data_IF_609120411166
#
_entry.id   IF_609120411166
#
_cell.length_a   1.000
_cell.length_b   1.000
_cell.length_c   1.000
_cell.angle_alpha   90.00
_cell.angle_beta   90.00
_cell.angle_gamma   90.00
#
_symmetry.space_group_name_H-M   'P 1'
#
loop_
_entity.id
_entity.type
_entity.pdbx_description
1 polymer ?
#
# COMPACT_ATOMS: atom_id res chain seq x y z
N UNK A 1 16.17 -19.87 42.69
CA UNK A 1 15.61 -19.67 41.35
C UNK A 1 16.42 -18.27 41.27
N UNK A 2 17.39 -17.28 40.69
CA UNK A 2 17.46 -16.03 40.19
C UNK A 2 15.88 -15.44 39.70
N UNK A 3 15.72 -14.32 40.91
CA UNK A 3 14.37 -13.91 40.07
C UNK A 3 14.33 -12.81 39.00
N UNK A 4 13.58 -13.02 38.27
CA UNK A 4 13.69 -11.84 36.68
C UNK A 4 14.03 -10.72 37.53
N UNK A 5 13.73 -9.93 38.43
CA UNK A 5 14.37 -8.43 38.96
C UNK A 5 16.05 -8.69 39.11
N UNK A 6 16.60 -9.64 39.76
CA UNK A 6 17.94 -10.16 40.38
C UNK A 6 19.04 -10.00 38.45
N UNK A 7 18.46 -10.85 37.69
CA UNK A 7 18.82 -11.16 36.45
C UNK A 7 18.81 -9.63 35.81
N UNK A 8 17.57 -8.95 35.70
CA UNK A 8 17.57 -8.12 34.67
C UNK A 8 18.73 -6.79 35.27
N UNK A 9 18.53 -6.80 36.78
CA UNK A 9 19.76 -5.79 37.15
C UNK A 9 21.09 -6.18 36.56
N UNK A 10 21.48 -7.36 36.29
CA UNK A 10 22.74 -7.85 35.97
C UNK A 10 23.01 -7.49 34.71
N UNK A 11 22.12 -8.13 33.77
CA UNK A 11 21.34 -7.36 32.49
C UNK A 11 21.62 -5.84 32.25
N UNK A 12 21.32 -5.33 33.41
CA UNK A 12 21.68 -3.65 33.03
C UNK A 12 23.03 -3.45 33.15
N UNK A 13 23.72 -3.62 34.41
CA UNK A 13 25.10 -3.64 34.95
C UNK A 13 26.09 -3.66 33.48
N UNK A 14 25.81 -5.14 32.58
CA UNK A 14 26.40 -5.44 31.39
C UNK A 14 26.21 -4.60 30.44
N UNK A 15 24.88 -4.21 30.43
CA UNK A 15 24.72 -3.25 28.99
C UNK A 15 25.09 -1.69 28.87
N UNK A 16 25.54 -1.28 30.82
CA UNK A 16 26.48 -0.32 31.06
C UNK A 16 27.64 -0.56 30.94
N UNK A 17 28.51 -1.17 30.53
CA UNK A 17 29.81 -1.41 30.30
C UNK A 17 30.18 -1.64 28.75
N UNK A 18 28.78 -1.83 27.97
CA UNK A 18 29.24 -1.95 26.34
C UNK A 18 28.60 -0.90 25.50
N UNK A 19 29.33 -0.55 24.91
CA UNK A 19 28.79 0.30 23.54
C UNK A 19 28.06 0.24 23.20
N UNK A 20 26.03 1.01 23.65
CA UNK A 20 25.31 0.70 22.91
C UNK A 20 24.40 2.35 22.60
N UNK A 21 23.40 2.50 21.75
CA UNK A 21 22.96 3.86 21.84
C UNK A 21 21.70 4.08 22.80
N UNK A 22 22.24 5.37 22.91
CA UNK A 22 21.09 5.76 25.07
C UNK A 22 20.10 5.64 24.89
N UNK A 23 19.17 5.29 23.43
CA UNK A 23 17.60 4.92 23.48
C UNK A 23 17.81 3.71 23.83
N UNK A 24 18.34 2.51 23.77
CA UNK A 24 18.70 1.58 24.45
C UNK A 24 18.61 0.99 25.58
N UNK A 25 19.63 1.78 25.98
CA UNK A 25 20.15 2.37 27.53
C UNK A 25 18.53 2.58 28.30
N UNK A 26 17.78 3.96 27.97
CA UNK A 26 16.80 4.29 28.56
C UNK A 26 15.71 3.40 28.31
N UNK A 27 15.27 2.36 27.08
CA UNK A 27 14.50 1.89 27.18
C UNK A 27 14.16 0.30 27.87
N UNK A 28 15.93 0.03 28.51
CA UNK A 28 16.11 -0.71 29.38
C UNK A 28 15.94 -0.42 30.40
N UNK A 29 16.25 0.33 30.93
CA UNK A 29 15.41 1.21 31.74
C UNK A 29 14.39 1.12 32.32
N UNK A 30 13.36 1.38 31.29
CA UNK A 30 11.91 1.85 30.89
C UNK A 30 11.18 0.54 31.57
N UNK A 31 12.22 -0.64 31.00
CA UNK A 31 11.58 -2.12 31.53
C UNK A 31 11.86 -2.29 32.64
N UNK A 32 12.84 -1.88 33.17
CA UNK A 32 12.81 -1.91 34.64
C UNK A 32 11.88 -1.73 35.52
N UNK A 33 11.55 -0.69 35.57
CA UNK A 33 10.96 0.72 36.25
C UNK A 33 9.68 -0.24 36.20
N UNK A 34 8.77 -1.12 34.91
CA UNK A 34 7.64 -1.88 34.56
C UNK A 34 8.11 -3.07 34.95
N UNK A 35 8.67 -3.55 35.31
CA UNK A 35 9.42 -5.01 35.45
C UNK A 35 8.30 -6.47 35.93
N UNK A 36 7.65 -5.84 36.85
CA UNK A 36 6.35 -6.47 37.44
C UNK A 36 5.11 -7.11 36.45
N UNK A 37 4.72 -5.58 35.86
CA UNK A 37 3.34 -5.66 35.33
C UNK A 37 4.12 -6.25 33.85
N UNK A 38 5.04 -5.81 33.00
CA UNK A 38 5.35 -6.71 32.26
C UNK A 38 5.80 -8.05 32.20
N UNK A 39 6.57 -8.56 33.19
CA UNK A 39 6.97 -10.09 33.64
C UNK A 39 5.45 -10.51 34.07
N UNK A 40 4.12 -10.03 34.32
CA UNK A 40 2.91 -11.02 34.54
C UNK A 40 1.78 -10.47 33.29
N UNK A 41 2.48 -10.53 32.21
CA UNK A 41 2.02 -10.65 30.71
C UNK A 41 2.41 -12.07 29.98
N UNK A 42 1.82 -13.02 30.07
CA UNK A 42 2.01 -14.22 29.07
C UNK A 42 2.78 -13.80 27.23
N UNK A 43 3.03 -15.10 26.67
CA UNK A 43 3.87 -14.57 25.35
C UNK A 43 2.76 -14.43 24.21
N UNK A 44 1.22 -14.52 25.07
CA UNK A 44 0.49 -14.65 23.99
C UNK A 44 -0.24 -13.07 23.26
N UNK A 45 -0.37 -13.22 22.33
CA UNK A 45 -1.22 -11.85 21.05
C UNK A 45 -0.11 -10.77 21.52
N UNK A 46 1.09 -10.69 21.50
CA UNK A 46 2.27 -9.63 21.63
C UNK A 46 2.13 -8.66 23.18
N UNK A 47 1.22 -9.56 23.94
CA UNK A 47 0.89 -8.23 25.58
C UNK A 47 2.24 -7.66 25.97
N UNK A 48 3.32 -8.09 25.73
CA UNK A 48 4.59 -7.75 25.91
C UNK A 48 4.82 -5.90 25.33
N UNK A 49 4.70 -6.54 24.12
CA UNK A 49 5.07 -5.00 23.57
C UNK A 49 3.62 -4.06 23.38
N UNK A 50 2.35 -4.65 23.52
CA UNK A 50 0.96 -3.35 23.34
C UNK A 50 1.42 -2.75 24.70
N UNK A 51 1.79 -3.39 25.52
CA UNK A 51 2.09 -2.74 26.98
C UNK A 51 3.08 -1.68 27.29
N UNK A 52 3.86 -1.83 26.59
CA UNK A 52 5.45 -1.36 26.29
C UNK A 52 5.62 -0.25 25.15
N UNK A 53 4.79 -0.53 24.29
CA UNK A 53 4.79 1.11 23.61
C UNK A 53 4.24 2.14 23.71
N UNK A 54 2.96 1.80 24.72
CA UNK A 54 2.46 3.66 24.99
C UNK A 54 3.25 3.94 26.10
N UNK A 55 4.37 3.01 26.87
CA UNK A 55 5.11 3.61 27.98
C UNK A 55 6.49 3.95 27.45
N UNK A 56 7.08 3.34 26.32
CA UNK A 56 7.63 3.96 25.51
C UNK A 56 7.48 5.58 24.73
N UNK A 57 6.11 5.75 24.04
CA UNK A 57 6.08 6.71 23.69
C UNK A 57 5.77 7.91 24.59
N UNK A 58 5.62 7.19 25.80
CA UNK A 58 5.09 8.45 26.93
C UNK A 58 6.37 9.07 27.46
N UNK A 59 7.28 8.11 27.51
CA UNK A 59 8.40 8.31 29.03
C UNK A 59 9.98 8.00 28.03
N UNK A 60 10.24 7.69 27.20
CA UNK A 60 11.29 6.96 26.76
C UNK A 60 12.66 8.21 26.81
N UNK A 61 12.27 8.96 25.75
CA UNK A 61 12.64 10.94 26.10
C UNK A 61 13.04 11.17 27.66
N UNK A 62 12.17 11.01 28.70
CA UNK A 62 12.57 11.67 29.88
C UNK A 62 13.34 10.67 30.39
N UNK A 63 13.77 9.04 30.46
CA UNK A 63 14.33 8.50 30.66
C UNK A 63 16.23 8.68 30.89
N UNK A 64 16.84 8.27 32.33
CA UNK A 64 17.90 8.48 32.10
C UNK A 64 18.72 7.48 31.22
N UNK A 65 19.81 7.74 30.83
CA UNK A 65 20.72 6.67 30.25
C UNK A 65 21.78 6.36 30.76
N UNK A 66 22.07 7.16 32.45
CA UNK A 66 22.77 6.21 32.92
C UNK A 66 21.93 5.31 34.00
N UNK A 67 22.87 4.09 34.12
CA UNK A 67 22.41 2.76 35.31
C UNK A 67 23.03 3.14 36.40
N UNK A 68 22.76 3.79 37.50
CA UNK A 68 23.09 3.98 38.52
C UNK A 68 22.61 2.94 39.51
N UNK A 69 22.94 1.63 39.36
CA UNK A 69 22.90 0.46 40.25
C UNK A 69 23.65 1.36 41.77
N UNK A 70 23.38 0.84 43.31
CA UNK A 70 23.19 1.34 44.33
C UNK A 70 24.31 -0.04 43.82
N UNK A 71 25.88 -0.04 43.97
CA UNK A 71 26.54 -1.02 44.07
C UNK A 71 26.55 -1.55 45.26
N UNK A 72 25.73 -2.42 45.34
CA UNK A 72 26.54 -3.90 46.22
C UNK A 72 27.65 -3.62 45.45
N UNK A 73 28.70 -3.37 46.40
CA UNK A 73 29.76 -3.93 45.95
C UNK A 73 30.51 -5.00 44.72
N UNK A 74 30.72 -4.59 43.57
CA UNK A 74 32.05 -5.56 42.97
C UNK A 74 32.99 -5.75 44.21
N UNK A 75 33.13 -5.75 44.98
CA UNK A 75 34.31 -6.27 45.85
C UNK A 75 34.63 -7.25 45.72
N UNK A 76 35.86 -7.36 45.44
CA UNK A 76 36.84 -8.21 45.10
C UNK A 76 36.58 -9.29 45.46
N UNK A 77 36.20 -10.42 44.54
CA UNK A 77 36.58 -11.98 44.65
C UNK A 77 37.20 -12.69 45.24
N UNK A 78 36.71 -12.74 46.41
CA UNK A 78 37.32 -13.32 47.74
C UNK A 78 37.33 -14.72 46.96
N UNK A 79 38.00 -15.53 46.54
CA UNK A 79 37.85 -17.40 46.22
C UNK A 79 37.06 -17.90 47.09
N UNK A 80 35.98 -18.54 47.13
CA UNK A 80 35.85 -19.39 47.67
C UNK A 80 36.86 -20.50 48.16
N UNK A 81 37.66 -21.00 49.42
CA UNK A 81 38.51 -21.53 49.27
C UNK A 81 37.41 -23.07 49.44
N UNK A 82 38.51 -24.01 49.78
CA UNK A 82 37.56 -25.64 49.83
C UNK A 82 36.98 -25.66 51.34
N UNK A 83 35.60 -26.30 51.00
CA UNK A 83 34.43 -25.98 52.26
C UNK A 83 35.58 -26.66 53.08
N UNK A 84 34.42 -26.66 54.17
CA UNK A 84 35.60 -27.59 55.60
C UNK A 84 34.58 -28.04 56.49
N UNK A 85 33.80 -27.01 57.23
CA UNK A 85 32.29 -27.62 57.87
C UNK A 85 31.38 -27.10 57.64
N UNK A 86 29.97 -27.42 57.91
CA UNK A 86 28.91 -27.04 57.73
C UNK A 86 28.07 -27.34 59.75
N UNK A 87 28.31 -26.23 59.96
CA UNK A 87 27.23 -26.39 61.55
C UNK A 87 25.43 -26.58 61.11
N UNK A 88 24.57 -27.09 61.42
CA UNK A 88 23.55 -26.87 61.08
C UNK A 88 22.64 -27.42 62.46
N UNK A 89 21.57 -26.60 63.26
CA UNK A 89 20.70 -27.11 64.17
C UNK A 89 20.70 -26.13 65.06
N UNK A 90 19.17 -26.21 65.46
CA UNK A 90 17.95 -27.10 65.27
C UNK A 90 17.44 -25.87 63.59
N UNK A 91 17.26 -26.77 62.70
CA UNK A 91 17.00 -26.06 61.40
C UNK A 91 16.21 -27.41 60.81
N UNK A 92 14.99 -27.16 60.35
CA UNK A 92 14.47 -27.97 59.20
C UNK A 92 14.38 -29.42 59.75
N UNK A 93 14.82 -30.40 59.18
CA UNK A 93 15.04 -31.90 59.87
C UNK A 93 15.66 -31.61 60.95
N UNK A 94 16.32 -30.95 61.42
CA UNK A 94 17.47 -31.28 62.40
C UNK A 94 17.27 -30.56 63.78
N UNK A 95 17.23 -31.38 64.50
CA UNK A 95 16.13 -31.24 66.15
C UNK A 95 17.58 -30.79 66.78
N UNK A 96 18.70 -31.37 66.63
CA UNK A 96 19.76 -30.92 67.15
C UNK A 96 20.91 -30.76 67.00
N UNK A 97 21.79 -29.50 67.03
CA UNK A 97 22.94 -29.38 66.33
C UNK A 97 24.13 -30.55 65.86
N UNK A 98 24.46 -30.10 64.62
CA UNK A 98 25.01 -31.56 63.73
C UNK A 98 26.32 -30.41 63.20
N UNK A 99 27.43 -31.53 63.19
CA UNK A 99 28.35 -30.56 62.21
C UNK A 99 28.90 -31.75 61.04
N UNK A 100 28.73 -31.23 59.92
CA UNK A 100 28.86 -32.23 59.02
C UNK A 100 30.99 -31.30 58.72
N UNK A 101 31.65 -32.51 58.31
CA UNK A 101 32.44 -32.29 57.87
C UNK A 101 32.59 -32.05 55.86
N UNK A 102 32.98 -31.26 55.23
CA UNK A 102 33.00 -31.08 54.03
C UNK A 102 34.69 -31.08 53.36
N UNK A 103 35.72 -30.87 54.04
CA UNK A 103 36.91 -31.08 54.10
C UNK A 103 37.56 -31.92 52.87
N UNK A 104 36.60 -32.58 52.23
CA UNK A 104 36.93 -33.72 51.11
C UNK A 104 36.44 -33.44 49.67
N UNK A 105 36.72 -34.32 48.93
CA UNK A 105 36.53 -33.70 47.23
C UNK A 105 35.38 -33.92 47.13
N UNK A 106 35.01 -35.22 47.61
CA UNK A 106 33.51 -35.73 47.52
C UNK A 106 33.01 -36.21 48.57
N UNK A 107 31.82 -35.56 49.11
CA UNK A 107 31.46 -35.80 50.04
C UNK A 107 29.73 -36.58 49.75
N UNK A 108 29.37 -38.00 50.05
CA UNK A 108 28.31 -38.58 49.79
C UNK A 108 27.42 -38.68 51.08
N UNK A 109 26.55 -37.54 50.76
CA UNK A 109 25.14 -37.52 52.00
C UNK A 109 24.20 -38.87 51.42
N UNK A 110 23.92 -39.94 52.22
CA UNK A 110 23.03 -40.50 52.39
C UNK A 110 22.23 -41.17 53.47
N UNK A 111 20.91 -41.66 53.68
CA UNK A 111 20.02 -41.88 54.42
C UNK A 111 18.53 -42.40 53.83
N UNK A 112 17.89 -42.92 55.09
CA UNK A 112 16.29 -43.04 54.58
C UNK A 112 15.66 -41.64 54.35
N UNK A 113 14.49 -42.11 53.47
CA UNK A 113 13.13 -40.77 53.66
C UNK A 113 13.27 -40.07 54.63
N UNK A 114 13.42 -38.98 54.60
CA UNK A 114 13.00 -38.27 55.75
C UNK A 114 14.11 -37.96 57.08
N UNK A 115 15.14 -38.19 56.85
CA UNK A 115 16.43 -37.92 57.80
C UNK A 115 17.04 -36.70 57.90
N UNK A 116 16.55 -35.84 57.12
CA UNK A 116 17.06 -34.63 56.50
C UNK A 116 18.31 -34.48 55.92
N UNK A 117 18.35 -34.94 55.02
CA UNK A 117 19.35 -34.93 53.31
C UNK A 117 18.36 -33.77 52.75
N UNK A 118 17.32 -33.67 52.51
CA UNK A 118 17.56 -32.26 51.77
C UNK A 118 17.28 -30.83 52.77
N UNK A 119 17.47 -31.16 54.49
CA UNK A 119 17.69 -30.18 55.34
C UNK A 119 18.72 -30.04 54.91
N UNK A 120 20.03 -30.63 54.75
CA UNK A 120 21.46 -30.64 54.74
C UNK A 120 21.86 -29.57 53.45
N UNK A 121 21.18 -29.99 52.42
CA UNK A 121 21.18 -29.19 51.05
C UNK A 121 20.24 -27.74 51.31
N UNK A 122 19.62 -27.69 52.11
CA UNK A 122 18.38 -26.53 52.41
C UNK A 122 19.53 -25.72 53.59
N UNK A 123 20.37 -25.89 54.16
CA UNK A 123 21.08 -25.10 55.59
C UNK A 123 22.39 -24.74 54.18
N UNK A 124 22.86 -25.62 53.39
CA UNK A 124 24.01 -25.08 52.67
C UNK A 124 23.72 -23.96 51.64
N UNK A 125 22.25 -23.93 51.10
CA UNK A 125 21.35 -22.93 50.51
C UNK A 125 21.38 -21.81 50.92
N UNK A 126 20.82 -21.82 52.52
CA UNK A 126 20.72 -21.17 53.08
C UNK A 126 22.68 -19.87 53.61
N UNK A 127 23.30 -20.95 53.86
CA UNK A 127 24.59 -20.48 54.64
C UNK A 127 25.63 -19.75 53.48
N UNK A 128 24.60 -20.64 51.99
CA UNK A 128 25.80 -19.54 50.33
C UNK A 128 24.87 -18.52 50.30
N UNK A 129 23.42 -18.69 49.82
CA UNK A 129 22.92 -18.16 49.02
C UNK A 129 22.19 -17.19 50.02
N UNK A 130 22.02 -17.33 50.84
CA UNK A 130 21.36 -16.44 51.82
C UNK A 130 19.43 -16.70 51.97
N UNK A 131 19.25 -17.74 50.88
CA UNK A 131 17.90 -18.10 50.85
C UNK A 131 17.71 -19.57 50.44
N UNK A 132 16.20 -20.06 50.49
CA UNK A 132 16.16 -21.53 49.96
C UNK A 132 15.09 -21.52 48.62
N UNK A 133 15.54 -21.81 47.26
CA UNK A 133 15.02 -22.04 46.41
C UNK A 133 13.72 -22.49 46.25
N UNK A 134 13.69 -23.55 47.42
CA UNK A 134 12.07 -24.48 47.54
C UNK A 134 11.10 -23.61 48.09
N UNK A 135 11.53 -22.69 49.23
CA UNK A 135 10.90 -21.94 50.05
C UNK A 135 9.80 -20.67 48.98
N UNK A 136 11.18 -19.79 47.83
CA UNK A 136 11.09 -18.79 47.11
C UNK A 136 9.60 -19.99 46.29
N UNK A 137 10.25 -20.99 46.03
CA UNK A 137 8.63 -21.81 44.33
C UNK A 137 7.29 -21.75 45.51
N UNK A 138 7.46 -22.57 46.63
CA UNK A 138 6.18 -22.74 47.64
C UNK A 138 5.24 -20.91 47.97
N UNK A 139 6.26 -19.89 48.22
CA UNK A 139 5.82 -18.72 48.34
C UNK A 139 5.40 -18.37 49.94
N UNK A 140 6.65 -19.33 50.33
CA UNK A 140 6.34 -19.58 52.26
C UNK A 140 7.70 -18.38 52.30
N UNK A 141 7.26 -17.88 54.01
CA UNK A 141 8.46 -17.13 54.29
C UNK A 141 9.54 -18.12 54.74
N UNK A 142 10.48 -17.14 54.01
CA UNK A 142 11.83 -17.98 54.37
C UNK A 142 12.26 -18.74 56.18
N UNK A 143 11.88 -17.65 57.05
CA UNK A 143 12.31 -17.49 58.18
C UNK A 143 11.48 -18.76 58.84
N UNK A 144 10.08 -19.03 58.66
CA UNK A 144 9.26 -19.65 58.69
C UNK A 144 9.46 -21.21 58.17
N UNK A 145 9.92 -21.41 56.51
CA UNK A 145 10.57 -22.38 56.21
C UNK A 145 11.41 -23.33 56.89
N UNK A 146 12.45 -22.50 57.42
CA UNK A 146 13.49 -22.49 57.97
C UNK A 146 13.50 -23.12 59.63
N UNK A 147 12.08 -23.23 60.07
CA UNK A 147 11.98 -23.30 61.42
C UNK A 147 11.81 -25.29 61.46
N UNK A 148 12.30 -25.87 62.32
CA UNK A 148 12.56 -27.30 62.59
C UNK A 148 10.82 -27.61 63.20
N UNK A 149 10.22 -28.14 62.47
CA UNK A 149 8.90 -28.47 62.41
C UNK A 149 8.26 -29.02 63.71
N UNK A 150 9.51 -29.12 64.49
CA UNK A 150 8.95 -29.83 65.98
C UNK A 150 8.93 -28.49 67.40
N UNK A 151 10.29 -28.06 66.60
CA UNK A 151 10.69 -26.72 68.37
C UNK A 151 9.95 -25.58 66.89
N UNK A 152 9.81 -25.14 65.98
CA UNK A 152 9.33 -24.10 65.64
C UNK A 152 10.50 -22.61 65.36
N UNK A 153 11.64 -22.94 66.04
CA UNK A 153 12.70 -22.40 65.89
C UNK A 153 13.87 -22.78 65.09
N UNK A 154 14.64 -21.78 64.46
CA UNK A 154 16.00 -22.25 64.10
C UNK A 154 17.18 -21.43 64.49
N UNK A 155 18.22 -22.19 64.20
CA UNK A 155 19.39 -21.59 64.67
C UNK A 155 19.90 -21.20 62.98
N UNK A 156 20.34 -20.33 62.09
CA UNK A 156 20.91 -20.63 60.99
C UNK A 156 22.29 -21.13 60.77
N UNK A 157 22.06 -22.02 59.77
CA UNK A 157 23.49 -22.31 59.51
C UNK A 157 24.81 -21.63 59.20
N UNK A 158 25.97 -22.35 59.85
CA UNK A 158 27.14 -21.82 59.90
C UNK A 158 28.10 -22.48 58.39
N UNK A 159 28.50 -21.91 57.80
CA UNK A 159 29.35 -22.77 56.48
C UNK A 159 30.82 -22.23 57.09
N UNK A 160 31.83 -23.16 57.03
CA UNK A 160 33.07 -22.75 56.91
C UNK A 160 33.98 -23.14 55.55
N UNK A 161 34.71 -22.30 55.50
CA UNK A 161 35.60 -22.97 54.04
C UNK A 161 36.86 -22.60 54.71
N UNK A 162 37.91 -23.50 53.84
CA UNK A 162 39.45 -23.18 54.36
C UNK A 162 40.30 -22.44 53.32
N UNK A 163 40.79 -21.58 53.76
CA UNK A 163 42.00 -21.03 52.61
C UNK A 163 43.24 -21.27 53.47
N UNK A 164 44.43 -20.63 52.33
CA UNK A 164 45.78 -20.61 52.76
C UNK A 164 45.68 -19.73 54.36
N UNK A 165 45.11 -18.93 54.53
CA UNK A 165 45.23 -18.36 56.12
C UNK A 165 44.36 -18.89 56.94
N UNK A 166 44.03 -19.67 56.68
CA UNK A 166 43.03 -20.87 57.63
C UNK A 166 41.70 -20.71 57.68
N UNK A 167 40.37 -21.11 58.56
CA UNK A 167 39.55 -21.52 58.21
C UNK A 167 38.20 -19.93 58.56
N UNK A 168 37.48 -19.76 57.50
CA UNK A 168 36.78 -18.90 57.03
C UNK A 168 35.28 -18.89 57.29
N UNK A 169 34.63 -18.39 57.93
CA UNK A 169 32.88 -17.89 57.85
C UNK A 169 32.55 -18.09 56.48
N UNK A 170 31.81 -17.96 55.42
CA UNK A 170 31.09 -18.08 54.19
C UNK A 170 29.97 -17.02 54.56
N UNK A 171 29.95 -16.08 54.12
CA UNK A 171 29.07 -14.92 53.93
C UNK A 171 27.94 -15.33 52.87
N UNK A 172 27.07 -15.11 53.08
CA UNK A 172 25.90 -15.34 52.20
C UNK A 172 26.28 -14.45 51.24
N UNK A 173 26.30 -14.86 49.75
CA UNK A 173 26.54 -14.07 48.91
C UNK A 173 25.72 -15.46 47.37
N UNK A 174 24.19 -15.27 47.17
CA UNK A 174 23.47 -15.13 45.55
C UNK A 174 24.66 -15.12 44.48
N UNK A 175 24.65 -13.79 44.81
CA UNK A 175 25.53 -13.45 43.51
C UNK A 175 26.61 -14.32 42.98
N UNK A 176 27.49 -14.73 43.83
CA UNK A 176 28.33 -15.36 44.11
C UNK A 176 28.43 -17.34 43.76
N UNK A 177 27.17 -17.54 44.58
CA UNK A 177 27.43 -18.69 44.40
C UNK A 177 25.89 -19.49 44.25
N UNK A 178 25.49 -18.58 43.31
CA UNK A 178 23.98 -19.62 42.52
C UNK A 178 24.68 -20.46 41.66
N UNK A 179 25.52 -20.90 41.32
CA UNK A 179 25.69 -21.73 40.29
C UNK A 179 26.90 -23.44 41.09
N UNK A 180 26.72 -23.11 42.22
CA UNK A 180 27.78 -24.29 43.13
C UNK A 180 26.40 -25.22 43.32
N UNK A 181 24.84 -24.98 42.84
CA UNK A 181 24.12 -25.95 43.28
C UNK A 181 23.06 -25.91 41.89
N UNK A 182 23.92 -27.77 41.52
CA UNK A 182 23.29 -28.09 40.29
C UNK A 182 22.48 -29.61 40.16
N UNK A 183 21.49 -29.37 39.89
CA UNK A 183 20.61 -30.38 40.48
C UNK A 183 21.13 -31.72 39.03
N UNK A 184 21.20 -32.91 39.83
CA UNK A 184 21.61 -34.37 38.99
C UNK A 184 20.32 -33.96 37.57
N UNK A 185 19.30 -33.88 37.51
CA UNK A 185 18.39 -33.66 36.41
C UNK A 185 18.85 -32.91 35.36
N UNK A 186 19.45 -31.48 35.63
CA UNK A 186 19.95 -30.41 35.07
C UNK A 186 20.77 -30.89 34.05
N UNK A 187 21.76 -31.15 34.43
CA UNK A 187 23.15 -32.12 33.99
C UNK A 187 22.99 -32.87 33.05
N UNK A 188 22.04 -34.19 33.13
CA UNK A 188 21.55 -35.38 32.54
C UNK A 188 20.99 -34.66 31.48
N UNK A 189 19.62 -33.22 31.53
CA UNK A 189 19.08 -32.73 30.69
C UNK A 189 20.30 -32.08 29.70
N UNK A 190 21.02 -31.61 30.06
CA UNK A 190 22.35 -30.66 29.27
C UNK A 190 23.21 -31.34 28.63
N UNK A 191 23.69 -32.77 29.51
CA UNK A 191 24.72 -33.95 28.31
C UNK A 191 24.02 -34.22 27.20
N UNK A 192 22.54 -33.90 27.16
CA UNK A 192 21.89 -34.00 25.87
C UNK A 192 21.74 -33.55 24.55
N UNK A 193 22.26 -32.03 24.71
CA UNK A 193 22.03 -30.60 24.18
C UNK A 193 22.24 -31.43 22.78
N UNK A 194 23.56 -31.67 22.41
CA UNK A 194 24.00 -31.26 21.21
C UNK A 194 22.70 -31.97 20.50
N UNK A 195 21.76 -33.09 20.28
CA UNK A 195 20.43 -33.62 19.89
C UNK A 195 19.50 -33.05 19.47
N UNK A 196 19.43 -31.67 20.10
CA UNK A 196 18.38 -30.62 20.43
C UNK A 196 18.52 -29.31 19.52
N UNK A 197 17.08 -28.99 19.03
CA UNK A 197 17.21 -27.61 18.41
C UNK A 197 17.94 -26.99 18.74
N UNK A 198 18.55 -25.38 18.32
CA UNK A 198 18.84 -24.36 18.96
C UNK A 198 17.90 -23.64 19.62
N UNK A 199 16.61 -23.42 19.73
CA UNK A 199 16.02 -22.98 20.76
C UNK A 199 15.75 -23.75 21.98
N UNK A 200 15.67 -25.27 21.62
CA UNK A 200 16.16 -25.84 23.03
C UNK A 200 17.21 -26.03 24.09
N UNK A 201 18.67 -25.67 23.35
CA UNK A 201 19.70 -26.05 23.27
C UNK A 201 19.75 -24.72 24.69
N UNK A 202 19.66 -23.63 24.01
CA UNK A 202 19.25 -21.70 24.83
C UNK A 202 18.43 -22.61 25.93
N UNK A 203 17.25 -22.97 25.70
CA UNK A 203 16.52 -23.01 27.12
C UNK A 203 17.43 -24.26 28.46
N UNK A 204 17.89 -25.20 27.49
CA UNK A 204 18.81 -26.38 28.26
C UNK A 204 20.14 -25.37 29.07
N UNK A 205 20.84 -24.12 28.55
CA UNK A 205 21.57 -23.90 28.81
C UNK A 205 20.64 -22.69 30.00
N UNK A 206 19.68 -22.42 30.25
CA UNK A 206 19.22 -21.48 31.11
C UNK A 206 18.62 -22.61 32.31
N UNK A 207 17.90 -23.46 31.93
CA UNK A 207 17.74 -24.29 33.01
C UNK A 207 18.98 -24.49 33.96
N UNK A 208 20.40 -24.95 33.16
CA UNK A 208 21.66 -25.67 33.68
C UNK A 208 21.97 -24.12 34.81
N UNK A 209 21.62 -23.13 34.38
CA UNK A 209 22.33 -21.82 34.91
C UNK A 209 21.10 -21.25 35.87
N UNK A 210 19.87 -21.84 36.03
CA UNK A 210 19.24 -21.46 37.12
C UNK A 210 17.59 -20.26 36.73
N UNK A 211 18.39 -20.06 35.21
CA UNK A 211 17.94 -18.58 33.99
C UNK A 211 16.35 -18.74 34.01
N UNK A 212 15.51 -19.93 34.28
CA UNK A 212 14.54 -20.56 33.31
C UNK A 212 13.88 -19.08 33.12
N UNK A 213 13.32 -18.56 34.34
CA UNK A 213 12.07 -17.17 34.50
C UNK A 213 12.74 -16.35 33.43
N UNK A 214 13.94 -15.68 33.69
CA UNK A 214 14.08 -14.33 32.88
C UNK A 214 14.32 -14.85 31.73
N UNK A 215 15.08 -16.37 31.02
CA UNK A 215 14.65 -16.91 29.09
C UNK A 215 13.43 -16.37 29.38
N UNK A 216 12.48 -17.16 29.65
CA UNK A 216 11.32 -17.29 28.90
C UNK A 216 10.28 -15.55 29.57
N UNK A 217 10.57 -14.70 30.34
CA UNK A 217 10.88 -13.43 30.03
C UNK A 217 11.47 -12.42 28.78
N UNK A 218 12.69 -13.11 28.66
CA UNK A 218 13.15 -12.30 27.41
C UNK A 218 12.52 -12.83 26.06
N UNK A 219 12.01 -14.05 26.05
CA UNK A 219 11.15 -14.75 24.67
C UNK A 219 10.15 -14.32 24.54
N UNK A 220 9.36 -13.80 25.49
CA UNK A 220 8.24 -13.29 24.82
C UNK A 220 7.70 -11.54 24.54
N UNK A 221 9.22 -10.69 24.31
CA UNK A 221 9.81 -9.44 23.59
C UNK A 221 9.37 -10.22 22.36
N UNK A 222 8.86 -9.13 21.19
CA UNK A 222 8.92 -9.54 19.75
C UNK A 222 9.67 -8.71 19.10
N UNK A 223 10.02 -9.41 18.36
CA UNK A 223 11.34 -9.01 17.21
C UNK A 223 11.50 -7.23 17.08
N UNK A 224 10.53 -6.74 16.87
CA UNK A 224 10.14 -5.73 16.54
C UNK A 224 8.44 -4.73 17.38
N UNK A 225 8.70 -3.44 17.96
CA UNK A 225 7.35 -2.83 18.24
C UNK A 225 6.85 -1.96 17.46
N UNK A 226 7.62 -1.48 16.45
CA UNK A 226 6.72 -0.73 14.76
C UNK A 226 5.07 -0.83 14.45
N UNK A 227 4.73 -1.88 14.52
CA UNK A 227 3.10 -1.90 14.73
C UNK A 227 2.38 -1.95 15.77
N UNK A 228 3.15 -1.33 16.86
CA UNK A 228 2.38 -1.30 18.39
C UNK A 228 2.79 0.35 18.25
N UNK A 229 3.68 1.23 18.10
CA UNK A 229 4.11 2.22 17.83
C UNK A 229 3.06 3.05 17.04
N UNK A 230 2.44 2.46 16.05
CA UNK A 230 1.65 2.92 15.05
C UNK A 230 2.71 4.22 14.16
N UNK A 231 3.60 4.14 13.90
CA UNK A 231 5.08 4.93 13.50
C UNK A 231 4.25 5.88 12.30
N UNK A 232 3.19 5.14 11.30
CA UNK A 232 2.80 5.46 10.13
C UNK A 232 0.84 6.18 10.48
N UNK A 233 0.69 6.89 10.62
CA UNK A 233 -0.81 7.20 10.94
C UNK A 233 -1.56 7.10 9.77
N UNK A 234 -2.17 5.85 9.81
CA UNK A 234 -3.26 5.33 9.00
C UNK A 234 -4.18 6.47 8.21
N UNK A 235 -4.80 7.82 9.07
CA UNK A 235 -5.52 8.84 8.94
C UNK A 235 -4.55 9.94 8.15
N UNK A 236 -3.38 9.92 8.45
CA UNK A 236 -2.74 11.00 7.61
C UNK A 236 -2.27 10.28 6.05
N UNK A 237 -2.24 9.22 5.94
CA UNK A 237 -1.85 8.73 4.84
C UNK A 237 -3.24 8.97 3.91
N UNK A 238 -4.41 8.54 4.90
CA UNK A 238 -5.76 8.50 4.12
C UNK A 238 -6.34 9.69 3.65
N UNK A 239 -5.63 11.28 4.45
CA UNK A 239 -5.83 12.20 4.39
C UNK A 239 -5.29 13.49 3.47
N UNK A 240 -3.93 12.49 3.09
CA UNK A 240 -3.40 13.17 2.04
C UNK A 240 -3.33 12.62 0.70
N UNK A 241 -4.11 10.97 0.30
CA UNK A 241 -4.79 11.04 -0.61
C UNK A 241 -6.10 11.41 -1.18
N UNK A 242 -7.31 11.87 0.22
CA UNK A 242 -8.36 12.85 -0.32
C UNK A 242 -7.67 14.10 -0.50
N UNK A 243 -6.88 14.87 0.00
CA UNK A 243 -5.93 15.92 -0.88
C UNK A 243 -5.67 16.02 -2.47
N UNK A 244 -5.07 14.97 -2.64
CA UNK A 244 -4.91 14.90 -4.35
C UNK A 244 -6.11 14.51 -4.91
N UNK A 245 -7.30 13.93 -4.25
CA UNK A 245 -8.50 13.52 -5.01
C UNK A 245 -9.13 15.02 -5.25
N UNK A 246 -9.43 16.06 -4.56
CA UNK A 246 -9.83 17.11 -4.14
C UNK A 246 -8.79 18.08 -5.18
N UNK A 247 -7.34 18.05 -4.79
CA UNK A 247 -6.68 19.28 -6.27
C UNK A 247 -6.86 19.17 -7.18
N UNK A 248 -6.88 17.40 -7.68
CA UNK A 248 -7.36 16.58 -9.21
C UNK A 248 -8.72 17.62 -9.62
N UNK A 249 -9.78 17.33 -8.71
CA UNK A 249 -11.43 17.73 -8.82
C UNK A 249 -11.27 19.43 -9.47
N UNK A 250 -10.34 19.98 -8.50
CA UNK A 250 -10.57 21.41 -8.60
C UNK A 250 -10.32 22.27 -10.03
N UNK A 251 -9.02 21.16 -10.44
CA UNK A 251 -8.23 21.51 -11.92
C UNK A 251 -9.05 21.21 -12.66
N UNK A 252 -10.03 19.63 -12.24
CA UNK A 252 -10.98 20.00 -13.63
C UNK A 252 -12.16 20.53 -13.81
N UNK A 253 -12.48 21.05 -12.60
CA UNK A 253 -13.35 22.51 -12.43
C UNK A 253 -12.97 23.44 -13.32
N UNK A 254 -11.92 24.12 -12.93
CA UNK A 254 -11.65 25.17 -13.55
C UNK A 254 -10.99 25.28 -14.88
N UNK A 255 -10.81 24.11 -15.57
CA UNK A 255 -10.50 23.97 -16.82
C UNK A 255 -11.97 23.82 -17.54
N UNK A 256 -12.70 23.76 -16.97
CA UNK A 256 -14.33 23.40 -17.96
C UNK A 256 -14.60 24.37 -18.57
N UNK A 257 -14.32 25.94 -18.21
CA UNK A 257 -14.96 26.87 -19.13
C UNK A 257 -13.79 27.11 -20.09
N UNK A 258 -12.45 26.60 -20.48
CA UNK A 258 -11.52 26.67 -21.41
C UNK A 258 -12.12 25.92 -22.54
N UNK A 259 -12.60 24.31 -21.51
CA UNK A 259 -13.26 23.44 -22.92
C UNK A 259 -14.38 23.84 -23.44
N UNK A 260 -15.60 24.19 -22.75
CA UNK A 260 -16.57 24.92 -23.42
C UNK A 260 -16.19 25.83 -24.67
N UNK A 261 -15.30 26.85 -24.43
CA UNK A 261 -14.98 27.71 -25.07
C UNK A 261 -14.00 27.28 -26.59
N UNK A 262 -13.46 26.24 -26.17
CA UNK A 262 -12.97 25.18 -26.88
C UNK A 262 -13.85 24.41 -28.36
N UNK A 263 -15.05 24.10 -27.62
CA UNK A 263 -15.90 23.42 -28.48
C UNK A 263 -16.92 24.19 -29.17
N UNK A 264 -17.18 25.91 -28.57
CA UNK A 264 -18.24 26.09 -29.01
C UNK A 264 -17.07 27.17 -30.46
N UNK A 265 -15.83 27.32 -30.11
CA UNK A 265 -15.26 27.62 -31.64
C UNK A 265 -15.20 26.43 -32.86
N UNK A 266 -15.01 25.13 -32.36
CA UNK A 266 -15.15 24.25 -33.12
C UNK A 266 -16.43 23.97 -33.67
N UNK A 267 -17.74 24.14 -33.14
CA UNK A 267 -18.77 24.11 -33.43
C UNK A 267 -19.08 25.59 -34.82
N UNK A 268 -18.22 26.54 -34.29
CA UNK A 268 -18.80 27.94 -34.61
C UNK A 268 -17.53 27.48 -36.34
N UNK A 269 -16.71 27.39 -36.28
CA UNK A 269 -15.66 27.04 -37.40
C UNK A 269 -16.52 25.87 -38.60
N UNK A 270 -17.12 24.69 -37.77
CA UNK A 270 -18.17 23.54 -38.53
C UNK A 270 -19.16 24.20 -39.02
N UNK A 271 -19.54 25.21 -38.97
CA UNK A 271 -21.35 25.70 -39.42
C UNK A 271 -20.31 26.61 -39.97
N UNK A 272 -19.78 27.55 -40.19
CA UNK A 272 -19.31 28.61 -40.94
C UNK A 272 -18.68 27.65 -42.26
N UNK A 273 -17.81 26.56 -42.11
CA UNK A 273 -17.26 25.54 -43.17
C UNK A 273 -18.58 24.89 -44.21
N UNK A 274 -19.98 25.00 -43.52
CA UNK A 274 -20.97 23.86 -44.16
C UNK A 274 -21.77 25.25 -44.78
N UNK A 275 -22.44 26.21 -43.96
CA UNK A 275 -22.94 27.19 -44.61
C UNK A 275 -22.93 28.32 -43.94
N UNK A 276 -22.20 29.14 -44.46
CA UNK A 276 -21.66 30.92 -44.35
C UNK A 276 -23.00 31.45 -43.49
N UNK A 277 -22.68 32.28 -42.05
CA UNK A 277 -23.62 32.93 -41.48
C UNK A 277 -24.77 32.03 -40.73
N UNK A 278 -24.56 30.60 -40.63
CA UNK A 278 -25.22 29.82 -40.07
C UNK A 278 -24.74 29.07 -38.77
N UNK A 279 -25.62 28.91 -37.98
CA UNK A 279 -25.60 28.50 -36.36
C UNK A 279 -24.79 26.86 -36.84
N UNK A 280 -24.11 26.49 -36.36
CA UNK A 280 -23.71 25.05 -35.77
C UNK A 280 -25.28 24.19 -34.86
N UNK A 281 -26.07 24.31 -34.23
CA UNK A 281 -27.72 23.96 -34.32
C UNK A 281 -28.40 24.31 -35.53
N UNK A 282 -28.68 25.00 -35.84
CA UNK A 282 -29.29 25.45 -37.88
C UNK A 282 -28.35 24.27 -38.69
N UNK A 283 -27.30 24.11 -38.77
CA UNK A 283 -27.21 23.37 -39.53
C UNK A 283 -26.74 21.60 -38.88
N UNK A 284 -27.05 21.47 -37.88
CA UNK A 284 -27.45 20.11 -37.69
C UNK A 284 -28.96 19.63 -37.81
N UNK A 285 -29.56 20.90 -37.30
CA UNK A 285 -31.05 20.37 -37.64
C UNK A 285 -31.62 20.25 -38.96
N UNK A 286 -30.49 20.86 -40.13
CA UNK A 286 -30.67 20.51 -41.43
C UNK A 286 -30.25 19.07 -41.97
N UNK A 287 -29.33 19.16 -41.20
CA UNK A 287 -28.44 17.63 -41.73
C UNK A 287 -29.34 16.44 -41.24
N UNK A 288 -29.49 16.20 -39.78
CA UNK A 288 -30.34 14.99 -39.30
C UNK A 288 -31.73 15.47 -39.55
N UNK A 289 -32.52 16.52 -39.18
CA UNK A 289 -33.42 17.06 -39.44
C UNK A 289 -34.36 17.40 -37.95
N UNK A 290 -35.41 17.85 -38.01
CA UNK A 290 -36.56 17.81 -36.70
C UNK A 290 -37.50 17.59 -36.65
N UNK A 291 -38.56 16.90 -35.58
CA UNK A 291 -39.57 16.39 -35.74
C UNK A 291 -40.43 16.66 -36.96
N UNK A 292 -40.69 18.28 -37.29
CA UNK A 292 -41.68 18.85 -38.40
C UNK A 292 -40.63 18.45 -39.56
N UNK A 293 -39.31 18.58 -39.76
CA UNK A 293 -39.08 18.50 -40.93
C UNK A 293 -37.93 17.10 -41.31
N UNK A 294 -38.19 16.41 -42.25
CA UNK A 294 -37.09 15.42 -42.79
C UNK A 294 -35.59 15.97 -42.86
N UNK A 295 -34.46 15.62 -42.03
CA UNK A 295 -33.19 15.98 -42.63
C UNK A 295 -32.59 15.37 -43.86
N UNK A 296 -31.47 16.43 -44.02
CA UNK A 296 -30.38 16.16 -45.71
C UNK A 296 -30.29 14.52 -45.75
N UNK A 297 -29.50 14.17 -44.61
CA UNK A 297 -28.92 12.76 -44.40
C UNK A 297 -30.10 11.54 -44.58
N UNK A 298 -30.98 11.24 -43.75
CA UNK A 298 -31.98 10.64 -43.64
C UNK A 298 -32.75 10.79 -45.23
N UNK A 299 -33.30 12.13 -45.91
CA UNK A 299 -33.17 12.08 -47.39
C UNK A 299 -32.96 11.25 -48.19
N UNK A 300 -31.43 11.64 -48.08
CA UNK A 300 -30.26 10.89 -49.20
C UNK A 300 -30.35 9.62 -49.00
N UNK A 301 -30.25 8.95 -47.64
CA UNK A 301 -30.40 7.50 -47.31
C UNK A 301 -31.68 6.76 -47.89
N UNK A 302 -32.70 7.48 -47.81
CA UNK A 302 -33.56 7.31 -48.50
C UNK A 302 -33.43 7.02 -49.84
N UNK A 303 -33.25 7.80 -50.55
CA UNK A 303 -33.10 7.63 -52.16
C UNK A 303 -31.91 6.49 -52.59
N UNK A 304 -30.98 6.52 -51.66
CA UNK A 304 -30.19 4.99 -52.04
C UNK A 304 -30.73 4.40 -51.81
N UNK A 305 -31.38 3.97 -51.00
CA UNK A 305 -31.95 2.61 -50.31
C UNK A 305 -33.67 2.21 -51.29
N UNK A 306 -34.00 3.87 -52.33
CA UNK A 306 -35.04 3.38 -53.11
C UNK A 306 -34.74 2.11 -53.91
N UNK A 307 -35.48 1.01 -54.07
CA UNK A 307 -35.92 0.49 -55.04
C UNK A 307 -35.85 0.76 -56.24
N UNK A 308 -34.94 0.08 -56.92
CA UNK A 308 -34.47 0.67 -58.31
C UNK A 308 -35.68 0.42 -59.13
N UNK A 309 -36.77 1.25 -60.06
CA UNK A 309 -37.56 1.31 -60.70
C UNK A 309 -37.78 -0.23 -61.55
N UNK A 310 -38.54 -1.12 -61.52
CA UNK A 310 -38.72 -2.46 -62.44
C UNK A 310 -38.74 -2.04 -63.78
N UNK A 311 -38.01 -1.80 -64.94
CA UNK A 311 -37.74 -1.63 -66.11
C UNK A 311 -38.39 -3.03 -66.75
N UNK A 312 -39.61 -2.71 -67.41
CA UNK A 312 -40.09 -4.20 -68.00
C UNK A 312 -39.81 -4.25 -69.57
N UNK A 313 -39.34 -5.12 -70.26
CA UNK A 313 -39.39 -5.31 -71.10
C UNK A 313 -37.62 -5.13 -72.05
N UNK A 314 -36.65 -5.18 -70.90
CA UNK A 314 -35.09 -5.73 -71.25
C UNK A 314 -35.03 -6.69 -71.64
N UNK A 315 -34.48 -7.05 -73.07
CA UNK A 315 -33.41 -8.50 -73.19
C UNK A 315 -32.06 -7.83 -73.94
N UNK A 316 -31.43 -8.44 -73.90
CA UNK A 316 -30.65 -8.28 -74.53
C UNK A 316 -30.00 -7.72 -75.70
N UNK A 317 -31.33 -8.13 -76.87
CA UNK A 317 -31.29 -7.71 -77.95
C UNK A 317 -32.01 -6.25 -78.33
N UNK A 318 -32.78 -6.20 -77.32
CA UNK A 318 -33.78 -4.90 -77.37
C UNK A 318 -32.55 -4.03 -76.75
N UNK A 319 -31.70 -4.01 -75.47
CA UNK A 319 -30.78 -3.30 -75.29
C UNK A 319 -30.00 -3.04 -76.37
N UNK A 320 -29.27 -3.95 -77.31
CA UNK A 320 -28.79 -3.86 -77.82
C UNK A 320 -29.39 -3.26 -79.40
N UNK A 321 -30.51 -3.34 -79.36
CA UNK A 321 -31.23 -2.20 -80.87
C UNK A 321 -31.25 -0.74 -80.18
N UNK A 322 -31.62 -0.36 -78.57
CA UNK A 322 -32.06 0.83 -78.56
C UNK A 322 -30.59 1.57 -78.19
N UNK A 323 -29.34 0.80 -77.99
CA UNK A 323 -28.16 1.44 -77.72
C UNK A 323 -27.61 2.32 -79.58
N UNK A 324 -27.97 0.71 -80.07
CA UNK A 324 -27.91 1.20 -81.68
C UNK A 324 -28.50 2.40 -82.33
N UNK A 325 -29.72 2.13 -81.66
CA UNK A 325 -30.38 3.52 -82.19
C UNK A 325 -30.11 5.05 -81.59
N UNK A 326 -29.35 4.37 -79.82
CA UNK A 326 -28.90 5.77 -79.86
C UNK A 326 -27.92 6.64 -80.20
N UNK A 327 -26.89 5.86 -80.67
CA UNK A 327 -25.95 5.77 -81.62
C UNK A 327 -26.18 6.34 -83.17
N UNK A 328 -27.09 5.88 -83.24
CA UNK A 328 -27.42 6.19 -85.08
C UNK A 328 -28.49 7.66 -84.56
N UNK A 329 -28.92 7.63 -83.93
CA UNK A 329 -29.75 9.24 -83.18
C UNK A 329 -28.43 10.14 -83.04
N UNK A 330 -27.62 9.95 -82.07
CA UNK A 330 -26.71 10.78 -82.07
C UNK A 330 -26.35 11.21 -83.21
N UNK A 331 -25.59 10.29 -84.30
CA UNK A 331 -24.89 10.31 -85.15
C UNK A 331 -25.46 11.34 -86.35
N UNK A 332 -26.85 11.12 -86.56
CA UNK A 332 -27.99 11.53 -87.33
C UNK A 332 -28.10 13.00 -86.40
N UNK A 333 -28.31 13.54 -85.16
CA UNK A 333 -28.01 14.57 -84.78
C UNK A 333 -27.10 15.38 -84.46
N UNK A 334 -25.43 14.66 -84.49
CA UNK A 334 -24.21 15.35 -85.00
C UNK A 334 -24.25 15.92 -86.13
N UNK A 335 -24.46 15.09 -87.22
CA UNK A 335 -24.29 15.29 -88.29
C UNK A 335 -25.31 16.88 -88.56
N UNK A 336 -26.62 16.54 -88.18
CA UNK A 336 -27.44 17.72 -88.63
C UNK A 336 -27.22 18.67 -87.96
N UNK A 337 -26.74 18.96 -86.66
CA UNK A 337 -26.21 19.87 -85.75
C UNK A 337 -24.81 20.55 -86.56
N UNK A 338 -24.26 19.67 -87.49
CA UNK A 338 -22.50 20.00 -87.68
C UNK A 338 -23.38 20.86 -88.81
N UNK A 339 -24.46 20.34 -90.19
CA UNK A 339 -24.81 21.17 -91.09
C UNK A 339 -25.22 22.25 -90.53
N UNK A 340 -26.28 22.42 -89.67
CA UNK A 340 -27.04 23.45 -88.74
C UNK A 340 -25.82 24.48 -88.56
N UNK A 341 -24.19 24.05 -87.70
CA UNK A 341 -23.35 24.87 -87.42
C UNK A 341 -22.89 25.72 -89.27
N UNK A 342 -22.45 24.72 -89.74
CA UNK A 342 -21.94 25.23 -90.90
C UNK A 342 -22.88 26.30 -91.48
N UNK A 343 -24.38 25.61 -91.76
CA UNK A 343 -24.90 26.92 -92.68
C UNK A 343 -24.90 27.85 -91.53
N UNK A 344 -24.97 28.11 -90.35
CA UNK A 344 -25.11 29.16 -89.25
C UNK A 344 -23.98 29.79 -89.41
N UNK A 345 -23.22 29.36 -89.83
CA UNK A 345 -21.81 30.14 -90.03
C UNK A 345 -21.44 30.62 -91.88
N UNK A 346 -22.00 29.97 -92.66
CA UNK A 346 -22.05 30.58 -93.68
C UNK A 346 -23.34 31.64 -94.20
N UNK A 347 -24.37 31.56 -93.19
CA UNK A 347 -25.18 32.69 -92.71
C UNK A 347 -24.13 33.76 -91.57
N UNK A 348 -23.68 34.72 -91.98
CA UNK A 348 -23.05 36.16 -91.54
C UNK A 348 -24.55 37.13 -91.19
N UNK A 349 -25.17 36.75 -90.11
CA UNK A 349 -26.49 37.51 -89.64
C UNK A 349 -25.63 39.01 -89.68
N UNK A 350 -24.49 39.60 -89.38
CA UNK A 350 -23.52 40.40 -90.11
C UNK A 350 -23.85 40.79 -91.11
N UNK A 351 -23.36 40.54 -92.03
CA UNK A 351 -23.61 40.73 -93.72
C UNK A 351 -25.30 40.32 -94.21
N UNK A 352 -25.88 39.97 -93.59
CA UNK A 352 -26.91 40.29 -94.05
C UNK A 352 -27.82 41.28 -93.14
N UNK A 353 -27.59 41.47 -92.42
CA UNK A 353 -27.73 42.89 -92.24
C UNK A 353 -27.31 44.03 -92.58
N UNK A 354 -26.18 43.95 -93.15
CA UNK A 354 -25.32 45.00 -93.96
C UNK A 354 -26.13 44.82 -95.30
N UNK A 355 -26.44 43.80 -95.86
CA UNK A 355 -27.37 43.65 -97.35
C UNK A 355 -28.36 44.26 -97.09
N UNK A 356 -29.35 44.10 -96.01
CA UNK A 356 -30.62 45.01 -95.47
C UNK A 356 -30.75 46.21 -95.53
N UNK A 357 -29.05 46.88 -94.42
CA UNK A 357 -29.23 48.21 -94.71
C UNK A 357 -28.51 48.37 -95.51
N UNK A 358 -28.05 48.08 -96.91
CA UNK A 358 -27.46 48.67 -98.06
C UNK A 358 -28.97 48.56 -98.92
N UNK A 359 -29.62 47.55 -99.21
CA UNK A 359 -31.13 47.77 -99.29
C UNK A 359 -31.64 48.83 -98.93
N UNK A 360 -31.84 49.16 -97.75
CA UNK A 360 -32.79 50.24 -96.98
C UNK A 360 -32.23 51.53 -97.42
N UNK A 361 -31.15 51.48 -97.54
CA UNK A 361 -30.11 52.86 -97.80
C UNK A 361 -29.98 53.15 -98.91
N UNK A 362 -30.17 51.90 -100.29
CA UNK A 362 -30.31 52.28 -101.48
C UNK A 362 -31.79 52.24 -102.12
N UNK A 363 -32.95 51.92 -101.23
CA UNK A 363 -34.33 52.05 -101.39
C UNK A 363 -34.49 53.60 -101.12
N UNK A 364 -33.48 54.11 -100.19
CA UNK A 364 -33.51 55.72 -100.26
C UNK A 364 -33.03 56.61 -100.94
N UNK A 365 -31.92 55.78 -101.54
CA UNK A 365 -31.28 56.72 -103.01
C UNK A 365 -31.52 55.99 -104.17
N UNK A 366 -32.78 54.92 -104.86
CA UNK A 366 -32.75 54.89 -105.72
C UNK A 366 -34.61 55.51 -105.96
N UNK A 367 -34.61 56.38 -106.43
CA UNK A 367 -35.87 57.12 -107.37
C UNK A 367 -35.39 56.69 -108.74
N UNK A 368 -36.69 56.60 -108.93
CA UNK A 368 -37.07 55.99 -110.36
C UNK A 368 -36.84 54.45 -111.14
N UNK A 369 -38.09 53.72 -111.22
CA UNK A 369 -38.71 53.71 -112.50
C UNK A 369 -39.42 51.62 -112.30
N UNK A 370 -40.55 51.56 -112.19
CA UNK A 370 -41.36 50.48 -112.11
C UNK A 370 -41.54 49.16 -113.32
N UNK A 371 -42.62 49.06 -113.85
CA UNK A 371 -43.87 48.16 -112.91
C UNK A 371 -43.95 46.78 -113.12
N UNK A 372 -44.46 46.06 -111.94
CA UNK A 372 -45.10 44.75 -111.51
C UNK A 372 -45.57 44.18 -110.69
N UNK A 373 -46.67 43.92 -110.32
CA UNK A 373 -47.75 43.37 -109.50
C UNK A 373 -47.71 41.87 -108.70
N UNK A 374 -47.85 40.63 -107.81
CA UNK A 374 -49.14 41.26 -107.21
C UNK A 374 -48.81 41.15 -105.86
N UNK A 375 -49.74 41.60 -104.88
CA UNK A 375 -50.28 41.31 -103.47
C UNK A 375 -50.14 40.47 -102.91
N UNK A 376 -50.02 40.80 -101.37
CA UNK A 376 -50.57 39.86 -100.37
C UNK A 376 -50.42 38.22 -99.40
N UNK A 377 -50.22 37.86 -98.79
CA UNK A 377 -51.54 38.32 -97.41
C UNK A 377 -50.17 38.57 -95.77
N UNK A 378 -50.89 39.65 -95.48
CA UNK A 378 -50.52 39.96 -93.91
C UNK A 378 -51.39 39.15 -93.13
N UNK A 379 -50.93 38.22 -91.88
CA UNK A 379 -51.31 37.82 -90.92
C UNK A 379 -50.52 38.53 -89.82
N UNK A 380 -52.47 38.61 -89.25
CA UNK A 380 -52.49 39.63 -88.16
C UNK A 380 -51.53 38.46 -86.59
N UNK A 381 -51.38 38.34 -85.82
CA UNK A 381 -51.61 39.67 -84.57
C UNK A 381 -50.72 39.44 -83.32
N UNK A 382 -50.72 40.36 -82.71
CA UNK A 382 -51.52 40.90 -80.79
C UNK A 382 -50.30 39.81 -79.75
N UNK A 383 -50.20 41.26 -78.93
CA UNK A 383 -50.23 41.31 -77.52
C UNK A 383 -49.02 41.00 -76.80
N UNK A 384 -48.12 41.97 -76.31
CA UNK A 384 -48.62 42.82 -74.86
C UNK A 384 -48.31 41.49 -73.79
N UNK A 385 -47.33 41.37 -72.66
CA UNK A 385 -47.05 43.23 -72.19
C UNK A 385 -46.51 42.29 -71.27
N UNK A 386 -45.83 43.68 -70.80
CA UNK A 386 -45.26 43.53 -68.98
C UNK A 386 -44.58 41.97 -67.91
N UNK A 387 -43.99 42.37 -67.07
CA UNK A 387 -42.91 43.40 -66.17
C UNK A 387 -42.86 42.92 -65.12
N UNK A 388 -41.16 42.63 -64.07
CA UNK A 388 -41.03 42.99 -63.20
C UNK A 388 -39.50 42.69 -62.78
N UNK A 389 -38.54 43.84 -62.62
CA UNK A 389 -38.25 44.25 -61.47
C UNK A 389 -37.31 43.36 -60.60
N UNK A 390 -36.45 43.54 -60.03
CA UNK A 390 -35.29 43.56 -58.96
C UNK A 390 -34.68 41.92 -58.80
N UNK A 391 -33.48 42.12 -58.92
CA UNK A 391 -33.10 41.62 -58.41
C UNK A 391 -31.29 41.58 -58.41
N UNK A 392 -29.92 42.25 -57.85
CA UNK A 392 -29.33 41.78 -56.36
C UNK A 392 -28.34 41.36 -57.34
N UNK A 393 -27.11 41.78 -56.48
CA UNK A 393 -25.87 41.05 -56.43
C UNK A 393 -26.31 39.90 -55.47
#
# INVERSE_FOLDING_TARGET
MASIQSEYHRFLTYLSQREVHDDVRRLALLVLNHLEPLAAVGAARRGRSTRLAPLAIAHLAQMPVAYEENPREADAVSELGRLHQLQVGPFRGFMRPEAFDLSHDITLVYGANGTGKSSFFEALEVAMLGSISEAQVKRLDQRQYCNNARLRRHIPPVLSSRDADGDRVVQPDEAKYRFCFIEKNRLDDFARIAARTPGDQRQLIATLFGMEQFAEFVRGFNPSLDQDLMLVGAQASQLTLRRLQLSSSEQGIAAYPQRIAGIEEQECLLAQRMSPGSTYLSCVEWLLGTPQKQGRLPYVQAQLNAVSPTVHGINRDRLLALLTDSYRAQDLWNEASGQLSARASEVSYAKLYEAVLALAEGATTAQHAGPGWPRSPKILSRRRALASSNSLN
#
